data_IF_476735069540
#
_entry.id   IF_476735069540
#
_cell.length_a   1.000
_cell.length_b   1.000
_cell.length_c   1.000
_cell.angle_alpha   90.00
_cell.angle_beta   90.00
_cell.angle_gamma   90.00
#
_symmetry.space_group_name_H-M   'P 1'
#
loop_
_entity.id
_entity.type
_entity.pdbx_description
1 polymer ?
#
# COMPACT_ATOMS: atom_id res chain seq x y z
N UNK A 1 -5.20 19.03 -3.18
CA UNK A 1 -5.07 19.99 -1.58
C UNK A 1 -3.84 20.06 -1.41
N UNK A 2 -3.50 21.14 -0.01
CA UNK A 2 -2.32 21.74 0.23
C UNK A 2 -2.17 20.71 1.40
N UNK A 3 -1.02 20.09 1.52
CA UNK A 3 -0.27 19.06 2.26
C UNK A 3 -0.40 19.63 3.63
N UNK A 4 0.35 20.93 3.69
CA UNK A 4 0.34 20.91 5.21
C UNK A 4 -0.76 21.69 5.83
N UNK A 5 -1.96 22.10 5.35
CA UNK A 5 -3.27 23.27 5.86
C UNK A 5 -4.70 22.04 5.50
N UNK A 6 -4.28 21.27 4.79
CA UNK A 6 -5.31 20.72 4.09
C UNK A 6 -6.03 21.47 3.52
N UNK A 7 -6.06 22.53 3.04
CA UNK A 7 -6.62 23.25 1.91
C UNK A 7 -7.09 22.92 1.03
N UNK A 8 -8.39 22.69 -0.23
CA UNK A 8 -8.41 21.94 -1.31
C UNK A 8 -8.13 23.03 -1.74
N UNK A 9 -7.43 22.97 -2.85
CA UNK A 9 -6.90 23.79 -3.90
C UNK A 9 -7.88 23.67 -5.10
N UNK A 10 -8.49 22.82 -5.75
CA UNK A 10 -9.03 22.28 -6.75
C UNK A 10 -9.59 20.75 -6.46
N UNK A 11 -11.06 20.80 -6.81
CA UNK A 11 -11.92 19.46 -6.77
C UNK A 11 -12.41 19.73 -8.38
N UNK A 12 -12.92 18.10 -8.22
CA UNK A 12 -13.98 17.88 -9.17
C UNK A 12 -14.53 16.59 -9.12
N UNK A 13 -16.09 16.42 -8.12
CA UNK A 13 -16.58 15.20 -8.20
C UNK A 13 -15.92 14.65 -6.77
N UNK A 14 -15.78 15.59 -5.95
CA UNK A 14 -14.63 15.52 -5.07
C UNK A 14 -15.05 14.16 -4.00
N UNK A 15 -16.08 13.81 -3.71
CA UNK A 15 -17.14 12.78 -3.15
C UNK A 15 -17.37 11.69 -4.02
N UNK A 16 -17.35 11.56 -5.34
CA UNK A 16 -18.13 10.56 -6.12
C UNK A 16 -17.19 9.18 -5.92
N UNK A 17 -17.93 8.38 -5.25
CA UNK A 17 -17.94 7.02 -5.10
C UNK A 17 -17.25 6.35 -5.88
N UNK A 18 -16.13 5.81 -5.92
CA UNK A 18 -15.31 5.28 -7.09
C UNK A 18 -14.19 3.65 -6.35
N UNK A 19 -14.46 2.74 -7.28
CA UNK A 19 -12.91 1.64 -6.91
C UNK A 19 -11.94 2.35 -6.69
N UNK A 20 -10.99 2.12 -5.39
CA UNK A 20 -9.19 2.63 -5.25
C UNK A 20 -8.37 2.07 -6.23
N UNK A 21 -8.81 1.25 -6.51
CA UNK A 21 -7.50 0.20 -7.04
C UNK A 21 -6.60 0.10 -5.93
N UNK A 22 -5.29 0.02 -6.50
CA UNK A 22 -4.06 -0.05 -6.05
C UNK A 22 -3.85 1.00 -4.76
N UNK A 23 -4.45 2.28 -4.90
CA UNK A 23 -4.49 3.31 -3.78
C UNK A 23 -4.91 2.76 -2.71
N UNK A 24 -5.30 1.58 -2.56
CA UNK A 24 -5.98 1.08 -1.07
C UNK A 24 -4.47 1.04 -0.41
N UNK A 25 -3.08 0.18 -0.73
CA UNK A 25 -2.17 0.09 -0.19
C UNK A 25 -1.76 0.91 0.81
N UNK A 26 -1.72 2.39 0.26
CA UNK A 26 -1.18 3.64 1.28
C UNK A 26 -2.15 2.91 2.61
N UNK A 27 -3.24 2.80 2.39
CA UNK A 27 -4.22 2.36 3.79
C UNK A 27 -3.02 0.58 4.17
N UNK A 28 -3.02 -0.09 3.59
CA UNK A 28 -1.90 -1.17 3.95
C UNK A 28 -0.63 -1.01 5.17
N UNK A 29 0.04 0.06 3.71
CA UNK A 29 1.21 0.08 4.90
C UNK A 29 1.09 1.05 6.03
N UNK A 30 -0.20 2.10 6.04
CA UNK A 30 0.10 2.54 7.20
C UNK A 30 -0.57 1.69 8.50
N UNK A 31 -1.59 0.44 8.60
CA UNK A 31 -1.99 -0.42 9.24
C UNK A 31 -0.30 -1.12 9.58
N UNK A 32 0.53 -1.55 9.32
CA UNK A 32 1.50 -2.84 9.17
C UNK A 32 2.18 -1.79 10.30
N UNK A 33 2.88 -0.08 9.48
CA UNK A 33 4.10 0.45 10.51
C UNK A 33 2.92 0.54 11.62
N UNK A 34 1.97 0.58 11.71
CA UNK A 34 1.12 0.79 13.29
C UNK A 34 1.44 -0.45 14.44
N UNK A 35 1.30 -1.66 13.77
CA UNK A 35 1.85 -2.09 14.65
C UNK A 35 2.77 -3.48 14.70
N UNK A 36 3.85 -3.41 13.26
CA UNK A 36 5.12 -4.32 13.45
C UNK A 36 6.04 -3.66 13.45
N UNK A 37 7.27 -4.55 13.42
CA UNK A 37 8.62 -4.19 13.37
C UNK A 37 9.16 -4.53 11.95
N UNK A 38 9.63 -3.13 11.31
CA UNK A 38 10.21 -3.39 9.97
C UNK A 38 11.11 -4.26 9.78
N UNK A 39 11.77 -4.81 10.56
CA UNK A 39 12.91 -6.40 10.91
C UNK A 39 12.48 -7.61 11.09
N UNK A 40 10.99 -7.46 11.37
CA UNK A 40 10.41 -8.46 11.27
C UNK A 40 10.45 -9.24 10.11
N UNK A 41 10.59 -10.79 9.80
CA UNK A 41 10.26 -11.67 9.06
C UNK A 41 9.21 -12.41 8.26
N UNK A 42 9.11 -12.51 7.42
CA UNK A 42 7.53 -12.95 7.00
C UNK A 42 7.91 -14.04 5.76
N UNK A 43 7.50 -15.00 5.80
CA UNK A 43 7.92 -16.02 4.96
C UNK A 43 6.25 -16.14 4.18
N UNK A 44 6.80 -16.07 3.41
CA UNK A 44 5.22 -16.19 1.91
C UNK A 44 4.40 -17.51 1.79
N UNK A 45 2.96 -17.40 2.63
CA UNK A 45 2.20 -18.28 2.42
C UNK A 45 1.94 -18.60 1.17
N UNK A 46 0.90 -19.71 1.18
CA UNK A 46 0.76 -20.27 -0.54
C UNK A 46 -0.34 -19.52 -1.04
N UNK A 47 -1.54 -19.18 0.15
CA UNK A 47 -2.61 -18.30 -0.20
C UNK A 47 -1.68 -16.79 -0.77
N UNK A 48 -0.93 -16.22 -0.19
CA UNK A 48 0.06 -14.81 -0.44
C UNK A 48 0.56 -15.13 -1.98
N UNK A 49 0.97 -16.32 -1.91
CA UNK A 49 1.58 -16.33 -2.96
C UNK A 49 0.66 -16.53 -4.52
N UNK A 50 -0.69 -17.21 -4.25
CA UNK A 50 -1.40 -17.22 -5.03
C UNK A 50 -2.12 -16.13 -5.47
N UNK A 51 -2.21 -14.67 -4.94
CA UNK A 51 -3.20 -13.64 -5.06
C UNK A 51 -2.61 -13.07 -6.53
N UNK A 52 -3.31 -12.47 -7.22
CA UNK A 52 -3.05 -11.92 -8.84
C UNK A 52 -2.66 -11.32 -8.76
N UNK A 53 -1.00 -10.93 -9.16
CA UNK A 53 0.15 -9.94 -9.13
C UNK A 53 1.16 -10.38 -10.28
N UNK A 54 1.79 -8.91 -10.45
CA UNK A 54 2.48 -9.03 -11.73
C UNK A 54 3.88 -10.37 -11.66
N UNK A 55 3.94 -10.38 -12.84
CA UNK A 55 4.66 -11.81 -12.62
C UNK A 55 6.18 -11.18 -12.37
N UNK A 56 6.64 -10.39 -12.56
CA UNK A 56 7.82 -9.45 -12.64
C UNK A 56 8.32 -9.46 -11.02
N UNK A 57 7.61 -9.05 -10.18
CA UNK A 57 7.80 -9.15 -8.69
C UNK A 57 6.70 -10.03 -7.97
N UNK A 58 6.50 -11.29 -8.18
CA UNK A 58 6.33 -12.06 -8.13
C UNK A 58 6.76 -12.91 -7.07
N UNK A 59 6.06 -12.66 -5.54
CA UNK A 59 6.83 -14.14 -4.63
C UNK A 59 6.59 -15.11 -4.35
N UNK A 60 7.11 -15.90 -4.13
CA UNK A 60 6.72 -17.66 -4.20
C UNK A 60 6.72 -17.85 -2.49
N UNK A 61 5.70 -19.07 -2.41
CA UNK A 61 5.79 -19.70 -1.29
C UNK A 61 6.87 -20.31 -0.96
N UNK A 62 6.85 -19.90 0.70
CA UNK A 62 8.24 -20.37 1.50
C UNK A 62 9.42 -19.71 0.98
N UNK A 63 9.34 -18.50 0.56
CA UNK A 63 10.60 -16.87 0.38
C UNK A 63 9.90 -16.63 1.87
N UNK A 64 11.52 -16.10 2.57
CA UNK A 64 11.20 -15.53 3.72
C UNK A 64 11.73 -13.69 3.58
N UNK A 65 11.41 -12.36 3.81
CA UNK A 65 11.67 -11.10 3.49
C UNK A 65 11.11 -10.40 4.60
N UNK A 66 12.20 -9.46 4.99
CA UNK A 66 11.36 -8.34 5.87
C UNK A 66 10.14 -7.65 6.06
N UNK A 67 9.21 -7.24 6.56
CA UNK A 67 8.04 -6.20 6.43
C UNK A 67 8.71 -5.27 5.56
N UNK A 68 9.96 -4.91 5.73
CA UNK A 68 10.68 -3.42 5.04
C UNK A 68 9.87 -3.68 3.68
N UNK A 69 11.03 -5.34 3.68
CA UNK A 69 11.05 -5.22 2.07
C UNK A 69 9.88 -5.64 0.92
N UNK A 70 8.61 -5.95 2.24
CA UNK A 70 7.08 -6.16 1.37
C UNK A 70 6.26 -4.84 1.22
N UNK A 71 6.83 -3.95 2.16
CA UNK A 71 6.25 -2.66 1.82
C UNK A 71 6.67 -1.42 0.74
N UNK A 72 8.15 -2.28 0.24
CA UNK A 72 8.77 -1.56 -0.93
C UNK A 72 8.12 -2.40 -2.01
N UNK A 73 7.91 -3.51 -1.87
CA UNK A 73 7.77 -4.45 -3.23
C UNK A 73 5.87 -3.36 -3.49
N UNK A 74 4.92 -3.88 -2.11
CA UNK A 74 3.77 -3.26 -2.35
C UNK A 74 3.76 -2.03 -2.83
N UNK A 75 4.44 -0.63 -2.39
CA UNK A 75 4.50 0.85 -2.54
C UNK A 75 5.00 0.92 -3.87
N UNK A 76 5.78 -0.02 -4.36
CA UNK A 76 6.73 0.67 -5.88
C UNK A 76 5.85 -0.04 -6.67
N UNK A 77 5.94 -1.63 -6.74
CA UNK A 77 5.62 -2.17 -7.92
C UNK A 77 4.54 -2.71 -7.41
N UNK A 78 3.48 -2.66 -7.01
CA UNK A 78 2.27 -2.81 -5.93
C UNK A 78 1.93 -4.44 -6.03
N UNK A 79 2.68 -4.93 -5.15
CA UNK A 79 2.76 -6.33 -5.28
C UNK A 79 1.69 -6.78 -4.37
N UNK A 80 0.85 -7.49 -4.89
CA UNK A 80 -0.84 -7.60 -3.99
C UNK A 80 0.09 -8.92 -3.35
N UNK A 81 0.53 -9.67 -3.47
CA UNK A 81 1.17 -10.91 -2.55
C UNK A 81 1.77 -10.21 -1.57
N UNK A 82 3.01 -9.26 -1.72
CA UNK A 82 2.87 -9.07 -0.36
C UNK A 82 1.72 -8.02 0.25
N UNK A 83 1.33 -7.01 -0.20
CA UNK A 83 0.32 -6.53 0.55
C UNK A 83 -0.90 -7.72 1.41
N UNK A 84 -1.04 -8.82 0.88
CA UNK A 84 -1.70 -9.64 1.48
C UNK A 84 -0.68 -10.50 2.29
N UNK A 85 0.43 -10.69 1.99
CA UNK A 85 1.35 -11.44 3.22
C UNK A 85 1.51 -10.52 4.52
N UNK A 86 1.49 -9.06 4.09
CA UNK A 86 1.58 -7.97 5.42
C UNK A 86 0.38 -8.32 6.32
N UNK A 87 -0.36 -8.71 5.50
CA UNK A 87 -1.68 -8.73 6.38
C UNK A 87 -2.59 -9.96 7.02
N UNK A 88 -1.63 -11.21 7.01
CA UNK A 88 -1.47 -12.53 7.36
C UNK A 88 -0.39 -12.44 8.80
N UNK A 89 0.72 -11.62 8.61
CA UNK A 89 1.43 -11.61 9.52
C UNK A 89 1.00 -10.58 11.00
N UNK A 90 0.09 -9.10 10.44
CA UNK A 90 -0.02 -8.54 11.27
C UNK A 90 -1.29 -8.45 11.76
N UNK A 91 -2.32 -9.36 11.42
CA UNK A 91 -3.82 -9.68 11.96
C UNK A 91 -3.97 -11.11 11.70
N UNK A 92 -3.25 -12.09 11.26
CA UNK A 92 -3.55 -13.12 11.42
C UNK A 92 -4.37 -13.62 10.28
N UNK A 93 -5.09 -12.79 9.46
CA UNK A 93 -5.72 -13.18 8.09
C UNK A 93 -6.01 -11.66 7.81
N UNK A 94 -6.38 -11.90 6.10
CA UNK A 94 -6.30 -10.91 5.22
C UNK A 94 -8.23 -10.05 6.06
N UNK A 95 -9.44 -10.55 6.35
CA UNK A 95 -10.10 -10.34 7.06
C UNK A 95 -10.07 -10.31 7.96
N UNK A 96 -9.34 -9.69 9.10
CA UNK A 96 -8.86 -9.50 10.12
C UNK A 96 -8.63 -8.01 9.99
N UNK A 97 -7.75 -7.90 9.04
CA UNK A 97 -6.66 -6.86 8.61
C UNK A 97 -7.46 -5.70 7.73
N UNK A 98 -8.08 -5.96 6.90
CA UNK A 98 -9.64 -4.99 6.30
C UNK A 98 -10.11 -4.71 7.65
N UNK A 99 -10.90 -4.96 8.76
CA UNK A 99 -11.07 -4.44 9.90
C UNK A 99 -10.11 -3.45 10.19
N UNK A 100 -9.21 -3.31 10.47
CA UNK A 100 -8.19 -2.54 10.81
C UNK A 100 -7.93 -1.14 9.41
N UNK A 101 -7.83 -1.52 8.52
CA UNK A 101 -8.18 -0.77 7.81
C UNK A 101 -9.14 0.05 7.67
N UNK A 102 -10.18 -0.34 7.78
CA UNK A 102 -11.35 0.62 7.68
C UNK A 102 -11.46 1.51 8.84
N UNK A 103 -11.01 1.32 10.15
CA UNK A 103 -10.70 1.58 11.16
C UNK A 103 -9.79 3.00 11.18
N UNK A 104 -8.67 2.59 10.60
CA UNK A 104 -8.02 3.62 10.19
C UNK A 104 -8.37 5.08 9.11
N UNK A 105 -9.20 4.06 8.56
CA UNK A 105 -9.98 4.90 7.16
C UNK A 105 -10.96 5.80 8.26
N UNK A 106 -11.55 5.70 8.75
CA UNK A 106 -12.71 6.30 9.34
C UNK A 106 -11.91 7.52 10.71
N UNK A 107 -10.70 6.81 11.34
CA UNK A 107 -10.32 7.60 12.30
C UNK A 107 -8.61 8.75 11.61
N UNK A 108 -8.33 8.70 10.41
CA UNK A 108 -8.53 9.78 9.31
C UNK A 108 -9.42 10.75 8.83
N UNK A 109 -10.50 10.54 9.15
CA UNK A 109 -11.77 11.22 8.46
C UNK A 109 -11.91 10.78 6.89
N UNK A 110 -11.30 9.74 6.76
CA UNK A 110 -11.87 9.17 5.39
C UNK A 110 -13.30 8.44 5.27
N UNK A 111 -14.09 8.96 5.54
CA UNK A 111 -15.41 8.26 6.14
C UNK A 111 -16.41 8.10 4.75
N UNK A 112 -16.18 8.12 4.04
CA UNK A 112 -16.47 7.76 2.23
C UNK A 112 -15.93 6.84 1.96
N UNK A 113 -14.94 5.96 2.35
CA UNK A 113 -14.31 4.74 2.36
C UNK A 113 -14.48 3.58 2.60
N UNK A 114 -14.74 2.47 2.08
CA UNK A 114 -14.70 1.29 2.29
C UNK A 114 -13.73 -0.11 1.72
N UNK A 115 -12.73 -0.16 2.12
CA UNK A 115 -11.84 -1.18 1.51
C UNK A 115 -12.34 -2.95 1.76
N UNK A 116 -12.20 -3.85 0.96
CA UNK A 116 -12.48 -4.91 1.84
C UNK A 116 -11.43 -6.07 1.31
N UNK A 117 -10.40 -5.54 0.75
CA UNK A 117 -9.13 -6.39 0.88
C UNK A 117 -7.79 -5.56 0.87
N UNK A 118 -6.75 -5.93 0.63
CA UNK A 118 -5.35 -5.13 1.34
C UNK A 118 -5.25 -4.78 0.16
N UNK A 119 -4.88 -4.98 -1.44
CA UNK A 119 -4.28 -4.91 -2.31
C UNK A 119 -4.93 -3.80 -3.24
N UNK A 120 -6.23 -3.55 -3.35
CA UNK A 120 -7.47 -2.74 -4.18
C UNK A 120 -7.79 -3.93 -5.29
N UNK A 121 -7.80 -4.92 -5.37
CA UNK A 121 -8.25 -5.71 -6.39
C UNK A 121 -9.99 -5.89 -6.19
N UNK A 122 -10.90 -5.65 -7.38
CA UNK A 122 -11.58 -5.52 -7.72
C UNK A 122 -13.29 -6.06 -6.38
N UNK A 123 -14.07 -5.73 -6.12
CA UNK A 123 -14.91 -6.62 -5.90
C UNK A 123 -16.36 -5.66 -5.12
N UNK A 124 -17.14 -6.16 -4.78
CA UNK A 124 -18.68 -5.77 -4.12
C UNK A 124 -18.48 -4.79 -3.24
N UNK A 125 -18.65 -3.62 -3.50
CA UNK A 125 -18.83 -2.75 -2.34
C UNK A 125 -17.50 -1.75 -2.13
N UNK A 126 -16.40 -2.30 -2.50
CA UNK A 126 -15.22 -1.63 -2.04
C UNK A 126 -15.39 -0.20 -2.56
N UNK A 127 -14.80 0.76 -2.56
CA UNK A 127 -14.79 2.24 -2.38
C UNK A 127 -14.24 3.35 -1.92
N UNK A 128 -13.97 4.51 -2.50
CA UNK A 128 -13.54 5.69 -1.71
C UNK A 128 -13.82 6.77 -2.60
N UNK A 129 -13.57 7.37 -2.52
CA UNK A 129 -13.79 9.02 -3.21
C UNK A 129 -12.03 9.87 -3.36
N UNK A 130 -12.09 10.76 -4.17
CA UNK A 130 -10.84 11.13 -4.34
C UNK A 130 -10.58 12.44 -3.59
N UNK A 131 -11.58 12.55 -2.44
CA UNK A 131 -11.12 13.51 -1.57
C UNK A 131 -10.54 13.16 -0.03
N UNK A 132 -11.49 11.82 0.27
CA UNK A 132 -11.05 10.61 0.90
C UNK A 132 -9.43 9.70 0.51
N UNK A 133 -9.52 9.63 -0.59
CA UNK A 133 -7.83 9.25 -1.10
C UNK A 133 -6.60 10.58 -0.99
N UNK A 134 -7.28 11.70 -1.01
CA UNK A 134 -6.36 12.91 -0.63
C UNK A 134 -5.77 13.06 1.00
N UNK A 135 -6.97 12.88 1.54
CA UNK A 135 -6.57 12.83 3.40
C UNK A 135 -5.87 11.69 3.66
N UNK A 136 -5.97 10.40 2.91
CA UNK A 136 -5.47 9.03 2.94
C UNK A 136 -4.05 9.71 2.77
N UNK A 137 -3.53 10.01 1.98
CA UNK A 137 -2.27 10.57 0.73
C UNK A 137 -1.60 11.38 2.09
N UNK A 138 -2.47 12.67 2.70
CA UNK A 138 -2.02 13.39 3.26
C UNK A 138 -1.46 12.97 4.65
N UNK A 139 -2.27 12.11 5.39
CA UNK A 139 -1.77 11.39 6.56
C UNK A 139 -0.97 10.07 6.41
N UNK A 140 -1.03 9.63 5.42
CA UNK A 140 0.09 8.51 4.83
C UNK A 140 1.52 9.73 5.09
N UNK A 141 1.65 10.57 4.36
CA UNK A 141 2.82 11.46 4.32
C UNK A 141 3.70 11.68 5.84
N UNK A 142 2.71 11.44 7.11
CA UNK A 142 3.01 11.83 8.43
C UNK A 142 4.14 10.31 8.64
N UNK A 143 4.32 9.27 7.78
CA UNK A 143 4.77 8.27 7.81
C UNK A 143 6.05 8.34 7.10
N UNK A 144 7.48 8.42 7.89
CA UNK A 144 8.68 8.87 7.15
C UNK A 144 8.98 7.87 6.28
N UNK A 145 8.55 6.11 6.83
CA UNK A 145 9.00 5.20 6.16
C UNK A 145 8.55 5.41 4.52
N UNK A 146 7.07 5.71 4.19
CA UNK A 146 6.18 5.87 3.34
C UNK A 146 6.32 6.79 2.92
N UNK A 147 6.71 7.95 2.90
CA UNK A 147 7.61 8.78 2.22
C UNK A 147 8.70 8.72 1.38
N UNK A 148 9.40 7.57 1.93
CA UNK A 148 10.76 7.63 1.46
C UNK A 148 10.17 6.30 0.48
N UNK A 149 10.00 5.67 0.59
CA UNK A 149 9.37 4.37 -0.27
C UNK A 149 8.83 4.99 -1.82
N UNK A 150 7.51 5.48 -1.46
CA UNK A 150 6.58 5.94 -2.81
C UNK A 150 7.77 7.37 -3.49
N UNK A 151 8.73 8.03 -2.88
CA UNK A 151 9.50 8.73 -3.73
C UNK A 151 10.63 8.34 -4.36
N UNK A 152 11.38 6.77 -4.16
CA UNK A 152 11.97 6.33 -4.50
C UNK A 152 11.49 6.04 -6.47
N UNK A 153 12.32 5.98 -7.50
CA UNK A 153 12.37 5.54 -8.98
C UNK A 153 12.84 3.82 -8.89
N UNK A 154 13.70 3.87 -8.21
CA UNK A 154 13.91 2.37 -8.16
C UNK A 154 14.29 1.70 -7.07
N UNK A 155 14.44 0.48 -6.76
CA UNK A 155 15.21 -0.58 -5.50
C UNK A 155 15.40 -1.68 -6.01
N UNK A 156 15.88 -2.75 -5.23
CA UNK A 156 15.99 -3.89 -4.92
C UNK A 156 15.33 -4.69 -3.73
N UNK A 157 15.09 -5.62 -3.74
CA UNK A 157 14.61 -6.44 -2.93
C UNK A 157 15.47 -8.02 -2.99
N UNK A 158 15.58 -8.26 -1.66
CA UNK A 158 16.03 -9.48 -1.64
C UNK A 158 15.07 -10.52 -0.55
N UNK A 159 14.99 -11.66 -1.21
CA UNK A 159 15.11 -12.44 -0.37
C UNK A 159 15.92 -13.34 0.50
N UNK A 160 15.47 -13.67 1.85
CA UNK A 160 16.61 -14.29 2.75
C UNK A 160 17.44 -15.79 1.82
N UNK A 161 16.68 -16.35 0.90
CA UNK A 161 17.22 -17.18 -0.08
C UNK A 161 17.83 -17.05 -1.32
N UNK A 162 18.42 -15.40 -0.85
CA UNK A 162 18.83 -14.86 -1.67
C UNK A 162 18.78 -14.40 -3.58
N UNK A 163 17.49 -14.79 -3.80
CA UNK A 163 16.86 -14.11 -4.92
C UNK A 163 16.73 -12.79 -5.09
N UNK A 164 16.76 -11.90 -5.68
CA UNK A 164 16.78 -10.64 -5.54
C UNK A 164 15.81 -10.08 -6.86
N UNK A 165 14.73 -9.05 -6.73
CA UNK A 165 13.94 -8.53 -7.53
C UNK A 165 14.28 -7.02 -7.51
N UNK A 166 14.51 -6.08 -8.82
CA UNK A 166 14.38 -5.13 -8.97
C UNK A 166 13.29 -4.72 -8.99
N UNK A 167 12.49 -3.27 -8.58
CA UNK A 167 11.41 -2.90 -8.34
C UNK A 167 11.82 -1.45 -8.88
N UNK A 168 11.03 -0.65 -10.16
CA UNK A 168 11.05 0.04 -10.95
C UNK A 168 9.83 1.04 -10.35
N UNK A 169 9.85 2.27 -10.36
CA UNK A 169 7.98 2.39 -9.24
C UNK A 169 7.12 2.91 -10.75
N UNK A 170 6.08 2.70 -10.22
CA UNK A 170 5.07 2.88 -11.28
C UNK A 170 4.39 3.93 -11.95
N UNK A 171 4.77 5.14 -10.62
CA UNK A 171 4.29 6.56 -10.50
C UNK A 171 5.65 7.16 -11.42
N UNK A 172 4.78 7.31 -13.31
CA UNK A 172 5.76 8.11 -14.10
C UNK A 172 6.11 9.61 -14.11
N UNK A 173 5.46 10.37 -13.19
CA UNK A 173 5.90 11.25 -12.61
C UNK A 173 6.97 11.88 -12.06
N UNK A 174 7.77 10.77 -11.39
CA UNK A 174 9.25 10.75 -10.71
C UNK A 174 9.68 10.99 -11.41
N UNK A 175 9.37 10.38 -12.67
CA UNK A 175 10.95 10.26 -13.88
C UNK A 175 10.73 11.79 -14.78
N UNK A 176 9.30 12.10 -14.89
CA UNK A 176 8.78 13.28 -15.76
C UNK A 176 8.85 14.64 -15.01
N UNK A 177 9.26 14.81 -13.49
CA UNK A 177 9.20 15.93 -12.83
C UNK A 177 10.01 15.92 -11.68
N UNK A 178 11.13 16.88 -11.61
CA UNK A 178 11.96 17.48 -10.71
C UNK A 178 10.72 17.47 -9.60
N UNK A 179 10.24 17.78 -9.20
CA UNK A 179 9.60 18.48 -8.15
C UNK A 179 8.44 17.29 -7.84
N UNK A 180 8.42 15.97 -8.53
CA UNK A 180 7.65 14.99 -7.79
C UNK A 180 8.35 14.19 -6.68
N UNK A 181 7.49 14.28 -5.46
CA UNK A 181 8.18 13.41 -4.35
C UNK A 181 7.16 12.10 -4.27
N UNK A 182 6.61 11.66 -4.67
CA UNK A 182 5.63 9.96 -4.73
C UNK A 182 4.32 10.08 -5.69
#
# INVERSE_FOLDING_TARGET
>A
MEASTGRVLFAKNPNLKLPPASTTKLVTAMVVLDRANMSDTVTISEAAANVPSLKETKLRSGETLTIETLLYAALIRSANDAAFALAEVVAGSEKKFVQLMNRKAVAIGASNTKFINTTGLPGKGQHTTAYDLSKIMRYALKYPVIREIIGKKEAEISTEQGRTIALENTNKLLWSDNGAVG
#
